data_IF_479289091777
#
_entry.id   IF_479289091777
#
_cell.length_a   1.000
_cell.length_b   1.000
_cell.length_c   1.000
_cell.angle_alpha   90.00
_cell.angle_beta   90.00
_cell.angle_gamma   90.00
#
_symmetry.space_group_name_H-M   'P 1'
#
loop_
_entity.id
_entity.type
_entity.pdbx_description
1 polymer ?
#
# COMPACT_ATOMS: atom_id res chain seq x y z
N UNK A 1 48.21 21.26 8.16
CA UNK A 1 47.15 20.55 7.55
C UNK A 1 46.48 19.29 8.11
N UNK A 2 45.59 19.56 9.28
CA UNK A 2 44.85 18.98 10.38
C UNK A 2 44.14 17.60 10.36
N UNK A 3 44.64 16.76 11.26
CA UNK A 3 44.58 15.50 10.84
C UNK A 3 42.36 15.05 11.31
N UNK A 4 41.87 15.80 11.60
CA UNK A 4 40.44 15.78 12.04
C UNK A 4 39.40 16.04 11.25
N UNK A 5 39.53 16.35 9.93
CA UNK A 5 38.76 16.34 8.90
C UNK A 5 38.32 15.10 7.65
N UNK A 6 39.39 13.81 8.40
CA UNK A 6 38.47 12.86 7.96
C UNK A 6 37.70 12.01 8.29
N UNK A 7 37.08 12.04 9.42
CA UNK A 7 35.61 11.74 10.71
C UNK A 7 34.41 11.83 10.25
N UNK A 8 34.43 12.51 8.90
CA UNK A 8 32.43 12.57 9.08
C UNK A 8 32.31 12.03 7.85
N UNK A 9 32.82 11.49 6.91
CA UNK A 9 32.68 11.15 5.18
C UNK A 9 32.29 9.99 5.56
N UNK A 10 31.84 8.68 6.15
CA UNK A 10 31.64 7.42 5.63
C UNK A 10 30.18 6.99 6.14
N UNK A 11 29.39 8.16 6.49
CA UNK A 11 27.95 7.25 5.79
C UNK A 11 27.88 6.12 4.93
N UNK A 12 27.92 5.20 4.71
CA UNK A 12 28.57 4.37 3.35
C UNK A 12 26.97 4.29 2.36
N UNK A 13 27.84 4.60 1.21
CA UNK A 13 26.09 5.04 0.28
C UNK A 13 25.61 3.78 -0.21
N UNK A 14 25.96 2.47 0.23
CA UNK A 14 25.57 1.10 0.26
C UNK A 14 23.84 0.78 0.94
N UNK A 15 24.25 1.44 2.05
CA UNK A 15 23.34 1.49 3.33
C UNK A 15 22.30 2.20 2.89
N UNK A 16 22.09 3.45 2.29
CA UNK A 16 20.88 4.17 2.13
C UNK A 16 20.98 3.79 0.86
N UNK A 17 21.14 3.09 -0.01
CA UNK A 17 20.30 2.33 -1.14
C UNK A 17 19.62 1.08 -0.68
N UNK A 18 19.91 0.34 0.35
CA UNK A 18 19.62 -0.80 0.89
C UNK A 18 18.33 0.02 1.79
N UNK A 19 18.06 0.67 2.32
CA UNK A 19 16.97 0.56 3.01
C UNK A 19 15.98 1.56 1.85
N UNK A 20 16.51 2.22 1.01
CA UNK A 20 15.57 2.52 0.23
C UNK A 20 14.78 1.42 -0.63
N UNK A 21 15.59 0.35 -1.17
CA UNK A 21 14.87 -0.95 -1.15
C UNK A 21 13.84 -1.42 -1.01
N UNK A 22 14.50 -1.77 0.56
CA UNK A 22 13.59 -2.37 1.35
C UNK A 22 12.19 -1.54 1.23
N UNK A 23 12.17 -0.41 1.29
CA UNK A 23 11.48 0.46 1.33
C UNK A 23 10.29 0.49 0.15
N UNK A 24 10.95 0.58 -0.94
CA UNK A 24 9.75 0.39 -1.97
C UNK A 24 9.21 -0.84 -2.31
N UNK A 25 9.83 -2.23 -2.07
CA UNK A 25 10.06 -3.27 -1.84
C UNK A 25 8.71 -3.59 -0.82
N UNK A 26 8.52 -3.21 0.18
CA UNK A 26 7.48 -3.41 1.26
C UNK A 26 6.31 -2.41 0.74
N UNK A 27 6.80 -1.35 0.39
CA UNK A 27 5.94 -0.79 0.16
C UNK A 27 4.58 -0.82 -0.93
N UNK A 28 5.60 -0.83 -2.15
CA UNK A 28 4.74 -1.73 -3.35
C UNK A 28 4.02 -3.19 -2.77
N UNK A 29 4.24 -3.82 -2.54
CA UNK A 29 3.99 -5.37 -1.69
C UNK A 29 2.50 -5.16 -1.19
N UNK A 30 2.60 -4.59 0.18
CA UNK A 30 1.17 -3.69 0.56
C UNK A 30 0.22 -3.33 -0.06
N UNK A 31 0.76 -2.05 -0.44
CA UNK A 31 -0.50 -1.32 -0.99
C UNK A 31 -1.22 -1.96 -1.99
N UNK A 32 -1.53 -3.01 -3.07
CA UNK A 32 -2.26 -3.82 -3.72
C UNK A 32 -2.68 -4.90 -2.98
N UNK A 33 -2.27 -5.31 -2.05
CA UNK A 33 -2.50 -6.65 -0.77
C UNK A 33 -4.29 -6.66 -0.93
N UNK A 34 -4.56 -5.63 -0.74
CA UNK A 34 -6.53 -6.11 -0.81
C UNK A 34 -7.18 -6.70 -2.18
N UNK A 35 -6.53 -5.87 -3.23
CA UNK A 35 -6.46 -7.22 -4.60
C UNK A 35 -5.55 -8.11 -4.72
N UNK A 36 -5.04 -8.40 -4.24
CA UNK A 36 -4.54 -9.66 -4.20
C UNK A 36 -5.05 -10.91 -3.56
N UNK A 37 -5.65 -10.47 -2.25
CA UNK A 37 -6.79 -10.74 -1.50
C UNK A 37 -8.17 -10.76 -1.38
N UNK A 38 -8.07 -10.01 -2.65
CA UNK A 38 -10.14 -10.09 -3.11
C UNK A 38 -11.14 -10.57 -3.06
N UNK A 39 -10.75 -12.37 -3.30
CA UNK A 39 -11.99 -13.39 -2.95
C UNK A 39 -11.82 -13.53 -1.93
N UNK A 40 -11.24 -13.59 -0.71
CA UNK A 40 -11.23 -13.86 0.97
C UNK A 40 -11.46 -12.38 1.50
N UNK A 41 -11.64 -11.20 1.08
CA UNK A 41 -11.82 -9.84 1.55
C UNK A 41 -13.89 -10.22 1.16
N UNK A 42 -14.08 -10.06 -0.06
CA UNK A 42 -15.29 -10.22 -0.74
C UNK A 42 -16.54 -10.90 0.15
N UNK A 43 -15.88 -12.58 0.26
CA UNK A 43 -16.25 -13.28 1.26
C UNK A 43 -16.84 -12.92 2.57
N UNK A 44 -16.09 -12.52 3.41
CA UNK A 44 -15.96 -11.84 4.48
C UNK A 44 -17.01 -10.75 4.37
N UNK A 45 -16.76 -9.55 3.64
CA UNK A 45 -17.61 -8.31 3.42
C UNK A 45 -19.11 -8.86 3.11
N UNK A 46 -19.47 -9.73 2.41
CA UNK A 46 -20.51 -10.74 1.97
C UNK A 46 -20.97 -11.19 3.09
N UNK A 47 -20.38 -11.63 4.05
CA UNK A 47 -20.72 -12.22 5.26
C UNK A 47 -21.45 -11.28 6.18
N UNK A 48 -20.08 -10.89 6.76
CA UNK A 48 -20.24 -9.80 7.90
C UNK A 48 -22.06 -8.80 7.18
N UNK A 49 -21.53 -8.03 6.84
CA UNK A 49 -22.42 -6.92 5.80
C UNK A 49 -23.31 -7.07 5.32
N UNK A 50 -23.78 -8.50 4.90
CA UNK A 50 -24.73 -9.00 3.96
C UNK A 50 -24.90 -8.74 3.11
N UNK A 51 -23.48 -7.76 2.36
CA UNK A 51 -23.58 -7.28 0.78
C UNK A 51 -24.11 -7.97 -0.22
N UNK A 52 -24.95 -7.58 -1.08
CA UNK A 52 -25.36 -8.13 -2.26
C UNK A 52 -24.13 -7.86 -3.02
N UNK A 53 -23.97 -9.09 -4.07
CA UNK A 53 -22.32 -9.61 -4.57
C UNK A 53 -22.38 -7.30 -6.24
N UNK A 54 -22.93 -7.11 -6.18
CA UNK A 54 -23.39 -5.53 -6.60
C UNK A 54 -22.67 -4.54 -5.78
N UNK A 55 -22.78 -4.85 -4.34
CA UNK A 55 -22.38 -3.61 -3.53
C UNK A 55 -20.42 -4.22 -2.95
N UNK A 56 -20.27 -5.59 -3.52
CA UNK A 56 -18.98 -5.92 -3.36
C UNK A 56 -18.30 -5.31 -4.45
N UNK A 57 -18.60 -5.23 -5.62
CA UNK A 57 -18.46 -5.10 -6.55
C UNK A 57 -18.13 -3.35 -6.93
N UNK A 58 -19.01 -2.68 -6.00
CA UNK A 58 -19.22 -1.28 -6.48
C UNK A 58 -17.73 -0.97 -5.48
N UNK A 59 -17.43 -1.96 -4.43
CA UNK A 59 -16.40 -1.19 -3.50
C UNK A 59 -14.96 -1.64 -4.15
N UNK A 60 -14.76 -3.07 -4.58
CA UNK A 60 -13.94 -3.06 -5.41
C UNK A 60 -13.59 -2.00 -6.94
N UNK A 61 -14.44 -1.29 -7.59
CA UNK A 61 -14.81 -0.62 -8.35
C UNK A 61 -13.82 0.73 -7.66
N UNK A 62 -14.60 1.04 -6.69
CA UNK A 62 -13.86 2.61 -6.18
C UNK A 62 -12.62 2.30 -5.89
N UNK A 63 -12.15 1.51 -4.91
CA UNK A 63 -10.90 1.35 -4.87
C UNK A 63 -9.78 1.54 -6.18
N UNK A 64 -10.26 0.67 -7.04
CA UNK A 64 -9.05 0.62 -8.14
C UNK A 64 -9.51 2.04 -9.05
N UNK A 65 -10.67 2.33 -8.89
CA UNK A 65 -11.17 4.07 -9.85
C UNK A 65 -10.23 4.75 -8.96
N UNK A 66 -10.34 4.82 -7.60
CA UNK A 66 -8.93 5.92 -6.53
C UNK A 66 -7.73 5.90 -6.79
N UNK A 67 -7.43 4.23 -7.12
CA UNK A 67 -5.81 4.34 -7.64
C UNK A 67 -5.45 4.84 -8.30
N UNK A 68 -6.36 4.52 -9.53
CA UNK A 68 -5.97 5.02 -11.06
C UNK A 68 -6.25 6.88 -11.05
N UNK A 69 -7.41 7.40 -10.13
CA UNK A 69 -6.92 8.62 -9.90
C UNK A 69 -6.11 9.20 -9.32
N UNK A 70 -5.37 8.45 -8.29
CA UNK A 70 -3.79 8.91 -8.01
C UNK A 70 -2.86 9.22 -8.93
N UNK A 71 -3.31 8.51 -10.38
CA UNK A 71 -1.96 9.37 -11.58
C UNK A 71 -2.26 10.51 -11.75
N UNK A 72 -3.67 11.28 -12.14
CA UNK A 72 -3.95 12.55 -12.30
C UNK A 72 -3.14 14.13 -11.29
N UNK A 73 -2.86 13.74 -10.60
CA UNK A 73 -2.41 14.81 -9.35
C UNK A 73 -0.62 14.27 -9.31
N UNK A 74 -0.09 12.94 -9.58
CA UNK A 74 1.25 12.48 -9.71
C UNK A 74 1.64 13.23 -10.63
N UNK A 75 1.46 13.76 -11.75
CA UNK A 75 2.11 14.28 -12.77
C UNK A 75 2.35 15.81 -12.69
N UNK A 76 1.76 16.19 -11.56
CA UNK A 76 1.78 17.79 -10.77
C UNK A 76 2.65 18.03 -9.93
N UNK A 77 2.42 16.83 -8.67
CA UNK A 77 3.35 16.75 -7.65
C UNK A 77 4.49 16.13 -7.49
N UNK A 78 4.66 15.45 -8.56
CA UNK A 78 5.84 14.26 -8.35
C UNK A 78 6.90 15.13 -8.85
N UNK A 79 6.68 16.26 -9.36
CA UNK A 79 7.62 17.38 -9.86
C UNK A 79 8.16 18.85 -8.80
N UNK A 80 7.31 18.60 -7.69
CA UNK A 80 7.07 20.11 -6.84
C UNK A 80 7.11 19.51 -5.45
N UNK A 81 6.99 18.10 -5.14
CA UNK A 81 7.26 18.24 -3.15
C UNK A 81 8.15 17.10 -3.49
N UNK A 82 8.78 17.27 -2.34
CA UNK A 82 9.86 16.64 -1.94
C UNK A 82 9.25 15.21 -1.71
N UNK A 83 9.96 14.18 -2.34
CA UNK A 83 9.26 12.03 -2.25
C UNK A 83 9.01 11.91 -1.17
N UNK A 84 9.79 12.76 0.04
CA UNK A 84 9.82 12.27 1.47
C UNK A 84 8.29 12.47 1.96
N UNK A 85 8.42 13.65 1.87
CA UNK A 85 7.10 14.46 2.16
C UNK A 85 5.74 13.82 2.08
N UNK A 86 6.21 13.68 0.75
CA UNK A 86 4.62 12.39 0.12
C UNK A 86 4.40 11.67 0.34
N UNK A 87 5.36 10.81 0.53
CA UNK A 87 5.57 9.21 1.07
C UNK A 87 5.23 9.19 2.39
N UNK A 88 5.47 9.99 3.02
CA UNK A 88 4.83 10.54 4.66
C UNK A 88 3.84 10.45 4.90
N UNK A 89 3.20 11.47 3.80
CA UNK A 89 1.58 11.85 3.96
C UNK A 89 0.95 10.57 3.50
N UNK A 90 1.20 10.08 2.83
CA UNK A 90 0.05 9.08 1.66
C UNK A 90 0.57 7.82 2.73
N UNK A 91 1.29 7.45 3.18
CA UNK A 91 1.43 6.71 4.26
C UNK A 91 0.89 6.84 5.57
N UNK A 92 0.54 8.02 5.69
CA UNK A 92 -0.24 8.22 7.22
C UNK A 92 -1.35 7.94 6.67
N UNK A 93 -2.08 8.57 5.80
CA UNK A 93 -3.61 8.65 4.90
C UNK A 93 -3.41 7.24 4.63
N UNK A 94 -2.78 6.57 4.42
CA UNK A 94 -3.66 4.85 3.73
C UNK A 94 -3.83 4.41 5.31
N UNK A 95 -2.55 4.25 6.14
CA UNK A 95 -2.85 3.75 7.57
C UNK A 95 -4.40 4.04 8.16
N UNK A 96 -4.22 5.61 8.22
CA UNK A 96 -5.81 6.04 9.36
C UNK A 96 -6.83 5.55 8.16
N UNK A 97 -6.98 5.81 7.09
CA UNK A 97 -8.10 5.56 6.88
C UNK A 97 -8.46 4.33 6.72
N UNK A 98 -7.05 3.01 6.31
CA UNK A 98 -7.56 1.58 6.87
C UNK A 98 -8.11 1.22 8.45
N UNK A 99 -7.25 1.89 9.32
CA UNK A 99 -7.64 1.90 10.88
C UNK A 99 -9.29 2.18 10.69
N UNK A 100 -9.64 3.73 10.19
CA UNK A 100 -11.17 3.76 10.21
C UNK A 100 -11.98 2.93 9.82
N UNK A 101 -11.43 2.49 8.58
CA UNK A 101 -12.31 1.55 7.89
C UNK A 101 -12.36 0.09 8.86
N UNK A 102 -12.01 -0.22 9.72
CA UNK A 102 -12.19 -1.36 10.53
C UNK A 102 -13.82 -0.88 11.75
N UNK A 103 -12.93 0.45 11.67
CA UNK A 103 -14.24 1.02 12.59
C UNK A 103 -15.58 1.82 11.84
N UNK A 104 -16.03 1.83 10.78
CA UNK A 104 -17.04 1.93 9.82
C UNK A 104 -18.41 1.20 10.45
N UNK A 105 -19.01 2.23 10.50
CA UNK A 105 -20.28 1.59 11.33
C UNK A 105 -21.85 2.10 10.02
N UNK A 106 -21.08 1.78 8.61
CA UNK A 106 -21.81 2.38 7.95
C UNK A 106 -21.20 2.29 6.13
N UNK A 107 -22.48 1.48 5.35
CA UNK A 107 -21.71 1.15 4.13
C UNK A 107 -21.18 2.08 3.32
N UNK A 108 -21.44 3.39 3.00
CA UNK A 108 -21.20 4.97 2.71
C UNK A 108 -20.14 5.18 3.09
N UNK A 109 -19.66 4.84 5.01
CA UNK A 109 -18.52 5.62 5.66
C UNK A 109 -17.36 4.30 4.68
N UNK A 110 -17.36 3.26 4.84
CA UNK A 110 -16.84 1.94 4.69
C UNK A 110 -16.28 2.69 3.08
N UNK A 111 -17.30 2.64 2.39
CA UNK A 111 -17.23 3.02 1.13
C UNK A 111 -16.11 4.37 0.58
N UNK A 112 -16.16 5.37 1.30
CA UNK A 112 -15.53 6.73 1.31
C UNK A 112 -13.93 6.50 2.21
N UNK A 113 -13.87 5.78 2.70
CA UNK A 113 -12.62 5.65 3.42
C UNK A 113 -11.88 4.24 2.60
N UNK A 114 -12.43 3.20 2.03
CA UNK A 114 -12.10 2.90 1.02
C UNK A 114 -11.03 3.64 -0.23
N UNK A 115 -11.79 4.07 -0.74
CA UNK A 115 -11.69 5.59 -1.74
C UNK A 115 -10.48 6.38 -1.06
N UNK A 116 -10.60 7.10 0.09
CA UNK A 116 -9.16 7.79 0.83
C UNK A 116 -8.21 6.53 0.78
N UNK A 117 -8.07 5.46 1.60
CA UNK A 117 -7.64 4.30 1.01
C UNK A 117 -6.36 4.20 0.03
N UNK A 118 -7.48 3.53 -0.73
CA UNK A 118 -6.81 3.73 -1.99
C UNK A 118 -6.54 4.66 -3.28
N UNK A 119 -6.94 6.19 -3.03
CA UNK A 119 -6.03 6.92 -3.43
C UNK A 119 -4.73 7.13 -2.67
N UNK A 120 -4.54 7.12 -1.48
CA UNK A 120 -3.25 7.53 -0.55
C UNK A 120 -2.04 6.05 -1.32
N UNK A 121 -2.91 4.76 -0.93
CA UNK A 121 -2.33 3.29 -1.81
C UNK A 121 -1.73 3.98 -3.26
N UNK A 122 -2.72 4.59 -4.18
CA UNK A 122 -2.20 4.30 -5.19
C UNK A 122 -1.16 5.45 -5.58
N UNK A 123 -1.42 6.36 -4.82
CA UNK A 123 -0.19 7.39 -4.72
C UNK A 123 1.29 7.05 -4.29
N UNK A 124 1.28 6.41 -2.93
CA UNK A 124 2.64 5.54 -2.76
C UNK A 124 3.68 4.67 -3.55
N UNK A 125 2.28 3.46 -4.29
CA UNK A 125 3.03 2.71 -5.84
C UNK A 125 3.18 3.84 -6.61
N UNK A 126 3.06 4.67 -7.23
CA UNK A 126 3.07 5.54 -8.09
C UNK A 126 4.67 6.52 -7.58
N UNK A 127 4.72 6.53 -6.11
CA UNK A 127 6.18 7.31 -5.79
C UNK A 127 7.35 5.55 -5.50
N UNK A 128 6.53 4.66 -5.21
CA UNK A 128 7.99 3.53 -5.33
C UNK A 128 8.03 2.90 -6.66
N UNK A 129 7.32 3.35 -8.16
CA UNK A 129 7.63 3.33 -9.12
C UNK A 129 8.72 3.67 -9.72
N UNK A 130 8.26 5.20 -9.38
CA UNK A 130 9.15 6.36 -9.98
C UNK A 130 10.15 5.99 -9.81
N UNK A 131 11.00 5.73 -7.97
CA UNK A 131 12.07 5.39 -6.86
C UNK A 131 12.37 4.33 -7.83
N UNK A 132 11.83 3.25 -8.08
CA UNK A 132 12.19 2.24 -8.58
C UNK A 132 13.09 2.62 -10.38
N UNK A 133 12.19 3.40 -11.10
CA UNK A 133 13.20 3.74 -11.95
C UNK A 133 14.33 4.71 -12.16
N UNK A 134 14.22 5.07 -11.13
CA UNK A 134 15.57 5.75 -11.02
C UNK A 134 17.10 5.33 -10.14
N UNK A 135 16.52 4.01 -10.16
CA UNK A 135 17.76 2.98 -9.27
C UNK A 135 18.41 2.63 -10.74
N UNK A 136 20.20 2.38 -10.00
CA UNK A 136 21.46 1.56 -10.94
C UNK A 136 20.38 0.29 -11.87
N UNK A 137 19.36 -0.31 -11.30
CA UNK A 137 18.91 -1.88 -11.84
C UNK A 137 17.27 -1.78 -12.11
N UNK A 138 17.12 -1.22 -12.61
CA UNK A 138 15.50 -0.98 -12.11
C UNK A 138 14.58 -2.36 -12.45
N UNK A 139 14.98 -3.05 -13.29
CA UNK A 139 14.59 -4.52 -13.86
C UNK A 139 14.76 -5.42 -12.44
N UNK A 140 15.71 -5.34 -11.62
CA UNK A 140 15.69 -6.33 -10.93
C UNK A 140 15.08 -5.79 -9.13
N UNK A 141 14.53 -4.72 -9.20
CA UNK A 141 13.70 -3.76 -7.96
C UNK A 141 12.55 -3.95 -8.69
N UNK A 142 11.72 -4.35 -9.67
CA UNK A 142 10.37 -4.29 -10.37
C UNK A 142 10.16 -5.81 -10.10
N UNK A 143 11.16 -7.06 -10.69
CA UNK A 143 11.23 -8.07 -9.76
C UNK A 143 11.05 -8.57 -8.74
N UNK A 144 11.87 -7.68 -7.71
CA UNK A 144 11.46 -8.06 -6.40
C UNK A 144 10.78 -7.58 -5.57
N UNK A 145 10.17 -6.43 -5.73
CA UNK A 145 8.44 -5.73 -6.28
C UNK A 145 7.10 -6.72 -6.20
N UNK A 146 7.31 -7.56 -7.26
CA UNK A 146 6.57 -8.34 -8.19
C UNK A 146 6.44 -9.49 -7.33
N UNK A 147 7.48 -10.33 -6.70
CA UNK A 147 7.89 -11.30 -6.02
C UNK A 147 7.28 -11.02 -4.15
N UNK A 148 7.50 -9.77 -4.03
CA UNK A 148 6.74 -9.63 -2.59
C UNK A 148 5.92 -9.33 -2.90
N UNK A 149 4.55 -8.83 -3.89
CA UNK A 149 3.68 -8.57 -4.45
C UNK A 149 3.02 -10.35 -3.67
N UNK A 150 3.14 -11.58 -4.74
CA UNK A 150 2.87 -12.63 -4.75
C UNK A 150 3.10 -13.16 -3.35
N UNK A 151 4.50 -13.09 -2.61
CA UNK A 151 3.77 -13.50 -1.16
C UNK A 151 3.18 -13.28 -0.37
N UNK A 152 2.66 -11.83 -0.24
CA UNK A 152 1.93 -10.96 0.38
C UNK A 152 0.50 -11.67 0.33
N UNK A 153 0.53 -11.65 -1.09
CA UNK A 153 -1.09 -12.24 -1.92
C UNK A 153 -1.05 -13.59 -1.22
N UNK A 154 -0.59 -14.66 -1.23
CA UNK A 154 -0.03 -15.90 -1.00
C UNK A 154 -0.20 -16.10 0.72
N UNK A 155 0.21 -15.86 1.14
CA UNK A 155 0.51 -15.55 2.75
C UNK A 155 -1.23 -14.90 2.84
N UNK A 156 -1.40 -13.99 2.42
CA UNK A 156 -3.04 -13.15 3.21
C UNK A 156 -3.99 -14.28 2.81
N UNK A 157 -3.98 -14.89 1.45
CA UNK A 157 -5.14 -15.85 0.96
C UNK A 157 -5.04 -16.83 1.89
N UNK A 158 -3.80 -17.50 1.92
CA UNK A 158 -3.85 -18.79 3.42
C UNK A 158 -4.18 -18.42 4.74
N UNK A 159 -3.76 -17.46 5.31
CA UNK A 159 -3.82 -16.84 6.46
C UNK A 159 -5.45 -16.01 6.97
N UNK A 160 -5.72 -15.36 5.99
CA UNK A 160 -7.04 -14.64 6.09
C UNK A 160 -8.16 -15.07 6.40
N UNK A 161 -8.80 -16.39 5.72
CA UNK A 161 -9.68 -17.36 5.90
C UNK A 161 -9.79 -17.69 7.65
N UNK A 162 -8.67 -18.45 8.17
CA UNK A 162 -8.18 -18.76 9.69
C UNK A 162 -8.75 -17.77 10.44
N UNK A 163 -7.78 -16.34 10.08
CA UNK A 163 -8.13 -14.83 10.73
C UNK A 163 -9.67 -14.87 11.46
N UNK A 164 -10.41 -14.54 9.51
CA UNK A 164 -12.11 -14.43 9.91
C UNK A 164 -12.64 -15.66 10.77
N UNK A 165 -12.30 -16.70 10.61
CA UNK A 165 -12.97 -17.53 11.58
C UNK A 165 -12.90 -17.63 12.74
N UNK A 166 -11.28 -17.36 13.66
CA UNK A 166 -11.59 -16.90 14.90
C UNK A 166 -11.72 -15.68 15.29
N UNK A 167 -11.98 -14.52 14.49
CA UNK A 167 -12.50 -13.41 15.08
C UNK A 167 -13.94 -13.91 15.04
N UNK A 168 -14.96 -14.34 14.22
CA UNK A 168 -16.40 -14.86 13.96
C UNK A 168 -16.49 -15.26 15.39
N UNK A 169 -15.71 -16.56 15.57
CA UNK A 169 -15.85 -17.51 17.10
C UNK A 169 -15.48 -16.40 17.86
N UNK A 170 -15.07 -15.44 18.29
CA UNK A 170 -14.76 -14.49 19.87
C UNK A 170 -15.85 -13.86 19.64
N UNK A 171 -16.77 -13.78 18.72
CA UNK A 171 -18.08 -12.48 18.83
C UNK A 171 -19.51 -13.58 19.12
N UNK A 172 -19.43 -15.11 19.37
CA UNK A 172 -20.36 -15.69 19.25
C UNK A 172 -20.31 -16.30 20.98
#
# INVERSE_FOLDING_TARGET
MNASDKTLASASPASGNLALLAAIVVFAAITPTILMTAPAVAAQLAAQWQLSPARVGDLFSVELGAMSLATLPAFHWLKRVDWRHAALLAGLLFIAANLASALAGSYPLLLALRFCSALAGGSLMILCLSSAASTATPSRVYGLWVMGQLVVGAVGLALLPALFEQIGRAHV
#
